data_IF_603053004070
#
_entry.id   IF_603053004070
#
_cell.length_a   1.000
_cell.length_b   1.000
_cell.length_c   1.000
_cell.angle_alpha   90.00
_cell.angle_beta   90.00
_cell.angle_gamma   90.00
#
_symmetry.space_group_name_H-M   'P 1'
#
loop_
_entity.id
_entity.type
_entity.pdbx_description
1 polymer ?
#
# COMPACT_ATOMS: atom_id res chain seq x y z
N UNK A 1 -13.12 -11.00 6.60
CA UNK A 1 -13.53 -11.09 5.30
C UNK A 1 -12.66 -10.79 4.24
N UNK A 2 -11.61 -10.21 4.02
CA UNK A 2 -11.31 -9.59 2.81
C UNK A 2 -10.06 -10.85 2.28
N UNK A 3 -9.96 -12.07 2.83
CA UNK A 3 -9.56 -13.38 2.07
C UNK A 3 -10.28 -13.90 0.71
N UNK A 4 -11.84 -14.18 1.40
CA UNK A 4 -12.90 -14.62 0.52
C UNK A 4 -12.47 -14.19 -0.91
N UNK A 5 -12.43 -12.34 -1.31
CA UNK A 5 -12.41 -12.01 -2.11
C UNK A 5 -11.27 -12.63 -3.33
N UNK A 6 -10.30 -12.95 -2.53
CA UNK A 6 -9.33 -12.55 -3.40
C UNK A 6 -8.80 -14.06 -4.57
N UNK A 7 -10.05 -15.16 -4.15
CA UNK A 7 -9.84 -16.49 -4.43
C UNK A 7 -10.97 -16.63 -5.33
N UNK A 8 -11.56 -15.32 -6.02
CA UNK A 8 -12.73 -15.62 -6.97
C UNK A 8 -12.43 -14.91 -7.97
N UNK A 9 -11.01 -14.19 -8.02
CA UNK A 9 -10.46 -13.24 -9.57
C UNK A 9 -8.78 -14.40 -9.51
N UNK A 10 -8.58 -15.48 -9.38
CA UNK A 10 -7.84 -16.54 -9.24
C UNK A 10 -7.94 -17.15 -10.58
N UNK A 11 -9.62 -17.52 -10.94
CA UNK A 11 -10.34 -18.56 -12.18
C UNK A 11 -10.88 -17.56 -12.97
N UNK A 12 -10.86 -16.55 -12.92
CA UNK A 12 -11.36 -16.12 -14.32
C UNK A 12 -9.70 -15.59 -15.02
N UNK A 13 -9.09 -15.37 -14.58
CA UNK A 13 -7.47 -14.86 -15.27
C UNK A 13 -7.23 -16.16 -15.89
N UNK A 14 -7.41 -17.10 -15.62
CA UNK A 14 -6.81 -18.46 -16.14
C UNK A 14 -7.61 -18.44 -17.85
N UNK A 15 -8.82 -18.33 -17.39
CA UNK A 15 -10.27 -18.60 -18.39
C UNK A 15 -9.77 -17.60 -19.87
N UNK A 16 -9.22 -16.93 -19.45
CA UNK A 16 -9.28 -15.15 -20.23
C UNK A 16 -7.95 -15.76 -20.78
N UNK A 17 -6.95 -15.74 -20.42
CA UNK A 17 -5.50 -16.84 -20.84
C UNK A 17 -5.82 -17.79 -21.69
N UNK A 18 -6.47 -18.69 -21.58
CA UNK A 18 -6.59 -20.13 -22.12
C UNK A 18 -7.69 -19.56 -23.85
N UNK A 19 -8.33 -18.86 -23.93
CA UNK A 19 -9.04 -17.95 -25.01
C UNK A 19 -7.59 -17.14 -25.32
N UNK A 20 -6.89 -16.37 -25.09
CA UNK A 20 -5.84 -15.87 -26.04
C UNK A 20 -4.94 -16.92 -26.53
N UNK A 21 -4.67 -18.07 -26.35
CA UNK A 21 -3.70 -18.89 -26.41
C UNK A 21 -4.40 -19.58 -28.00
N UNK A 22 -5.56 -19.82 -28.05
CA UNK A 22 -6.10 -20.57 -29.04
C UNK A 22 -6.88 -19.87 -30.05
N UNK A 23 -6.49 -18.65 -30.25
CA UNK A 23 -6.33 -17.67 -31.56
C UNK A 23 -5.34 -17.86 -32.35
N UNK A 24 -3.80 -18.27 -31.95
CA UNK A 24 -2.71 -18.30 -32.97
C UNK A 24 -2.39 -19.41 -33.65
N UNK A 25 -3.17 -20.30 -33.29
CA UNK A 25 -3.13 -22.02 -34.00
C UNK A 25 -3.85 -22.31 -35.84
N UNK A 26 -4.37 -21.26 -35.87
CA UNK A 26 -4.84 -21.83 -37.56
C UNK A 26 -4.26 -20.59 -38.43
N UNK A 27 -4.05 -21.31 -39.54
CA UNK A 27 -4.00 -21.67 -41.06
C UNK A 27 -2.45 -22.08 -41.49
N UNK A 28 -2.70 -23.55 -41.73
CA UNK A 28 -1.50 -23.93 -42.80
C UNK A 28 -2.16 -24.49 -44.03
N UNK A 29 -1.61 -24.71 -45.03
CA UNK A 29 -2.10 -25.59 -46.20
C UNK A 29 -3.08 -25.07 -47.40
N UNK A 30 -2.98 -24.84 -48.58
CA UNK A 30 -3.10 -25.64 -49.78
C UNK A 30 -1.84 -24.85 -50.88
N UNK A 31 -1.68 -26.24 -52.13
CA UNK A 31 -1.11 -25.89 -53.16
C UNK A 31 -2.07 -27.42 -53.70
N UNK A 32 -1.88 -27.67 -55.11
CA UNK A 32 -1.45 -26.68 -56.44
C UNK A 32 -2.28 -26.97 -57.51
N UNK A 33 -2.54 -27.28 -58.96
CA UNK A 33 -2.33 -27.18 -59.94
C UNK A 33 -3.60 -27.02 -61.30
N UNK A 34 -3.35 -26.87 -62.50
CA UNK A 34 -2.30 -27.61 -63.34
C UNK A 34 -2.20 -27.05 -65.25
N UNK A 35 -1.33 -27.42 -65.65
CA UNK A 35 -1.29 -27.70 -67.11
C UNK A 35 -0.35 -26.97 -68.68
N UNK A 36 0.26 -27.30 -69.52
CA UNK A 36 0.90 -27.09 -70.84
C UNK A 36 -0.19 -27.58 -71.40
N UNK A 37 0.27 -27.69 -72.89
CA UNK A 37 1.29 -27.71 -73.92
C UNK A 37 1.64 -27.64 -75.37
N UNK A 38 2.53 -27.78 -75.98
CA UNK A 38 2.48 -27.92 -77.53
C UNK A 38 3.38 -27.20 -78.18
N UNK A 39 4.66 -27.85 -78.66
CA UNK A 39 5.04 -27.96 -80.30
C UNK A 39 4.70 -28.29 -80.91
N UNK A 40 5.03 -28.42 -82.69
CA UNK A 40 5.97 -28.95 -83.24
C UNK A 40 6.14 -28.54 -84.60
N UNK A 41 7.60 -28.81 -85.04
CA UNK A 41 7.91 -29.16 -86.95
C UNK A 41 8.13 -28.40 -87.96
N UNK A 42 8.92 -29.07 -88.61
CA UNK A 42 9.70 -28.80 -89.99
C UNK A 42 8.83 -28.99 -91.34
N UNK A 43 9.21 -29.70 -92.31
CA UNK A 43 10.45 -29.90 -92.92
C UNK A 43 10.36 -29.65 -93.90
N UNK A 44 11.56 -29.75 -94.96
CA UNK A 44 12.10 -30.32 -95.55
C UNK A 44 12.59 -29.84 -97.32
N UNK A 45 14.14 -30.28 -97.60
CA UNK A 45 14.06 -31.70 -98.95
C UNK A 45 13.51 -30.93 -100.40
N UNK A 46 14.04 -30.70 -101.46
CA UNK A 46 15.41 -31.88 -102.13
C UNK A 46 15.20 -31.81 -103.31
N UNK A 47 16.55 -32.58 -104.16
CA UNK A 47 16.48 -32.98 -105.20
C UNK A 47 17.10 -31.70 -106.67
N UNK A 48 18.49 -32.53 -107.01
CA UNK A 48 18.93 -33.66 -107.69
C UNK A 48 18.16 -33.47 -108.79
N UNK A 49 19.24 -33.26 -110.40
CA UNK A 49 20.28 -34.51 -110.47
C UNK A 49 20.92 -33.96 -112.18
N UNK A 50 21.50 -34.03 -112.42
CA UNK A 50 22.28 -35.12 -113.37
C UNK A 50 22.38 -34.39 -114.56
N UNK A 51 23.22 -34.47 -115.60
CA UNK A 51 24.70 -35.03 -116.00
C UNK A 51 25.02 -35.31 -117.63
N UNK A 52 26.31 -35.09 -117.79
CA UNK A 52 26.54 -36.01 -118.78
C UNK A 52 26.30 -35.68 -120.10
N UNK A 53 26.89 -35.56 -121.37
CA UNK A 53 28.06 -36.38 -122.33
C UNK A 53 28.05 -35.96 -123.08
N UNK A 54 29.18 -35.31 -123.94
CA UNK A 54 29.88 -36.40 -124.68
C UNK A 54 28.94 -36.63 -126.25
N UNK A 55 29.83 -37.13 -127.17
CA UNK A 55 30.89 -36.77 -127.85
C UNK A 55 30.46 -36.94 -129.44
N UNK A 56 31.23 -36.43 -130.50
CA UNK A 56 31.54 -37.40 -132.04
C UNK A 56 30.31 -37.24 -133.16
N UNK A 57 30.35 -36.68 -134.51
CA UNK A 57 31.54 -36.98 -135.34
C UNK A 57 31.12 -36.06 -136.40
N UNK A 58 31.76 -35.03 -136.96
CA UNK A 58 32.87 -35.09 -137.74
C UNK A 58 31.93 -35.94 -139.29
N UNK A 59 31.23 -35.43 -140.48
CA UNK A 59 32.02 -34.89 -141.56
C UNK A 59 31.30 -34.55 -142.49
N UNK A 60 30.52 -33.05 -141.56
CA UNK A 60 29.96 -32.14 -142.69
C UNK A 60 30.50 -30.90 -142.31
N UNK A 61 31.77 -30.17 -142.20
CA UNK A 61 32.73 -29.46 -142.06
C UNK A 61 32.81 -28.53 -142.76
N UNK A 62 32.82 -28.89 -144.02
CA UNK A 62 32.76 -27.77 -145.21
C UNK A 62 31.71 -26.99 -145.38
N UNK A 63 30.82 -27.39 -145.88
CA UNK A 63 29.48 -26.58 -146.47
C UNK A 63 28.87 -25.54 -145.19
N UNK A 64 29.37 -25.89 -143.96
CA UNK A 64 28.69 -25.26 -142.82
C UNK A 64 29.58 -23.95 -142.17
N UNK A 65 30.87 -23.79 -142.81
CA UNK A 65 31.46 -22.91 -142.61
C UNK A 65 31.16 -21.53 -143.29
N UNK A 66 30.50 -21.01 -144.27
CA UNK A 66 30.03 -20.14 -144.97
C UNK A 66 28.81 -19.97 -143.97
N UNK A 67 27.99 -20.88 -143.77
CA UNK A 67 26.54 -20.53 -143.07
C UNK A 67 26.26 -20.10 -141.73
N UNK A 68 27.78 -20.45 -141.19
CA UNK A 68 28.27 -20.15 -139.59
C UNK A 68 28.98 -18.95 -139.68
N UNK A 69 29.15 -18.00 -140.62
CA UNK A 69 29.74 -16.98 -140.48
C UNK A 69 28.72 -16.03 -140.41
N UNK A 70 27.62 -16.12 -141.49
CA UNK A 70 26.46 -15.01 -141.61
C UNK A 70 25.70 -15.64 -140.08
N UNK A 71 25.47 -16.79 -139.85
CA UNK A 71 24.41 -16.56 -138.72
C UNK A 71 24.96 -16.59 -136.91
N UNK A 72 26.83 -16.26 -137.21
CA UNK A 72 27.24 -15.89 -136.33
C UNK A 72 27.14 -14.14 -135.92
N UNK A 73 26.73 -13.52 -137.13
CA UNK A 73 26.58 -12.25 -137.20
C UNK A 73 25.37 -11.98 -136.71
N UNK A 74 24.02 -13.19 -137.22
CA UNK A 74 23.21 -12.78 -136.43
C UNK A 74 22.92 -13.28 -135.33
N UNK A 75 23.93 -14.40 -134.54
CA UNK A 75 23.87 -14.70 -133.18
C UNK A 75 24.71 -13.38 -132.38
N UNK A 76 25.51 -12.91 -132.93
CA UNK A 76 25.53 -11.40 -132.17
C UNK A 76 24.84 -10.64 -132.10
N UNK A 77 24.19 -9.95 -133.16
CA UNK A 77 22.89 -9.27 -133.28
C UNK A 77 22.42 -9.70 -132.34
N UNK A 78 21.28 -10.95 -132.24
CA UNK A 78 20.45 -11.55 -131.34
C UNK A 78 20.81 -11.58 -129.97
N UNK A 79 23.05 -11.80 -129.51
CA UNK A 79 23.22 -11.96 -128.62
C UNK A 79 23.24 -10.35 -128.14
N UNK A 80 23.56 -9.15 -128.31
CA UNK A 80 23.35 -7.82 -128.27
C UNK A 80 21.83 -7.35 -127.60
N UNK A 81 21.31 -7.53 -128.81
CA UNK A 81 19.49 -7.63 -127.96
C UNK A 81 19.01 -8.14 -127.16
N UNK A 82 19.67 -9.18 -127.36
CA UNK A 82 18.95 -10.06 -125.54
C UNK A 82 19.66 -9.72 -124.60
N UNK A 83 21.04 -9.26 -124.71
CA UNK A 83 21.91 -8.55 -123.84
C UNK A 83 21.25 -7.04 -123.60
N UNK A 84 20.77 -6.56 -123.94
CA UNK A 84 19.97 -5.15 -123.88
C UNK A 84 18.69 -5.19 -123.16
N UNK A 85 17.85 -6.13 -123.81
CA UNK A 85 16.83 -6.54 -123.24
C UNK A 85 16.88 -7.38 -121.63
N UNK A 86 17.87 -8.17 -121.69
CA UNK A 86 18.16 -8.69 -120.16
C UNK A 86 18.69 -7.31 -118.90
N UNK A 87 19.28 -6.28 -120.06
CA UNK A 87 19.70 -5.35 -119.40
C UNK A 87 18.42 -4.00 -118.75
N UNK A 88 17.40 -3.97 -119.80
CA UNK A 88 16.28 -3.31 -119.18
C UNK A 88 15.37 -4.07 -118.09
N UNK A 89 15.10 -5.11 -118.67
CA UNK A 89 14.22 -5.82 -117.76
C UNK A 89 15.30 -6.27 -116.46
N UNK A 90 16.00 -6.05 -115.92
CA UNK A 90 16.86 -5.96 -114.74
C UNK A 90 16.86 -4.47 -114.04
N UNK A 91 16.69 -2.88 -115.16
CA UNK A 91 16.49 -1.79 -114.74
C UNK A 91 15.19 -1.87 -114.57
N UNK A 92 14.11 -2.26 -114.68
CA UNK A 92 12.80 -1.93 -114.51
C UNK A 92 12.36 -2.98 -113.42
N UNK A 93 12.94 -4.09 -113.08
CA UNK A 93 12.65 -5.41 -111.85
C UNK A 93 13.64 -4.32 -110.42
N UNK A 94 14.52 -3.63 -110.99
CA UNK A 94 15.31 -2.75 -109.79
C UNK A 94 14.03 -1.66 -109.80
N UNK A 95 13.52 -1.02 -110.63
CA UNK A 95 12.16 0.16 -110.41
C UNK A 95 11.71 -0.37 -109.45
N UNK A 96 10.71 -1.62 -110.17
CA UNK A 96 9.53 -1.95 -109.32
C UNK A 96 9.62 -2.26 -107.82
N UNK A 97 10.93 -2.94 -107.54
CA UNK A 97 11.29 -2.72 -106.51
C UNK A 97 11.58 -2.02 -105.43
N UNK A 98 11.82 -1.17 -105.98
CA UNK A 98 12.05 0.40 -105.39
C UNK A 98 10.71 1.17 -104.92
N UNK A 99 10.01 1.29 -105.69
CA UNK A 99 8.35 1.44 -105.80
C UNK A 99 8.25 0.64 -104.87
N UNK A 100 7.74 -0.89 -105.01
CA UNK A 100 6.83 -1.26 -103.76
C UNK A 100 8.25 -0.89 -102.39
N UNK A 101 9.43 -0.96 -102.25
CA UNK A 101 9.83 -0.49 -100.72
C UNK A 101 9.48 1.13 -100.62
N UNK A 102 9.20 1.66 -101.69
CA UNK A 102 8.72 2.78 -101.33
C UNK A 102 6.81 2.85 -100.73
N UNK A 103 6.24 2.24 -101.55
CA UNK A 103 4.82 1.82 -100.99
C UNK A 103 5.08 1.08 -99.83
N UNK A 104 5.72 0.34 -99.48
CA UNK A 104 5.92 -0.38 -98.17
C UNK A 104 6.58 0.65 -96.84
N UNK A 105 7.35 1.71 -96.68
CA UNK A 105 7.33 2.39 -95.81
C UNK A 105 6.75 3.42 -95.83
N UNK A 106 5.60 3.65 -96.21
CA UNK A 106 5.21 4.86 -96.43
C UNK A 106 3.50 4.75 -95.72
N UNK A 107 3.14 2.89 -95.99
CA UNK A 107 2.15 2.75 -95.50
C UNK A 107 2.21 1.86 -93.46
N UNK A 108 3.65 1.33 -93.62
CA UNK A 108 3.99 1.24 -92.61
C UNK A 108 4.47 2.38 -91.41
N UNK A 109 5.00 3.61 -91.84
CA UNK A 109 5.04 4.74 -91.43
C UNK A 109 3.38 5.57 -90.40
N UNK A 110 2.25 5.22 -91.70
CA UNK A 110 0.86 5.35 -91.61
C UNK A 110 0.40 4.54 -90.18
N UNK A 111 0.44 3.40 -90.27
CA UNK A 111 0.01 2.40 -89.15
C UNK A 111 1.16 2.93 -88.12
N UNK A 112 2.41 2.93 -87.85
CA UNK A 112 3.02 3.67 -87.00
C UNK A 112 2.17 4.73 -86.21
N UNK A 113 2.28 6.07 -86.96
CA UNK A 113 1.08 7.04 -86.56
C UNK A 113 0.23 6.68 -85.95
N UNK A 114 -0.47 6.19 -86.89
CA UNK A 114 -2.39 5.58 -85.87
C UNK A 114 -1.77 5.02 -84.54
N UNK A 115 -0.81 3.71 -84.38
CA UNK A 115 -0.66 3.56 -83.38
C UNK A 115 -0.22 4.46 -82.13
N UNK A 116 0.53 5.20 -82.75
CA UNK A 116 1.27 6.30 -82.12
C UNK A 116 0.20 7.28 -81.36
N UNK A 117 -0.66 7.56 -81.88
CA UNK A 117 -2.15 8.37 -81.36
C UNK A 117 -3.10 7.50 -80.62
N UNK A 118 -2.84 6.84 -81.05
CA UNK A 118 -4.45 5.17 -80.34
C UNK A 118 -3.64 5.17 -78.99
N UNK A 119 -2.05 5.17 -78.99
CA UNK A 119 -1.39 4.44 -77.83
C UNK A 119 -1.73 6.36 -77.08
N UNK A 120 -1.43 7.53 -77.77
CA UNK A 120 -1.12 7.92 -76.69
C UNK A 120 -2.63 8.81 -76.29
N UNK A 121 -3.96 8.59 -77.06
CA UNK A 121 -5.09 8.16 -76.63
C UNK A 121 -5.46 7.07 -75.05
N UNK A 122 -4.99 5.88 -75.58
CA UNK A 122 -5.10 4.88 -74.69
C UNK A 122 -4.00 5.98 -73.23
N UNK A 123 -3.41 6.34 -73.32
CA UNK A 123 -2.49 7.11 -72.11
C UNK A 123 -3.33 8.35 -71.70
N UNK A 124 -3.91 8.26 -72.20
CA UNK A 124 -4.88 10.16 -71.84
C UNK A 124 -6.03 9.29 -71.04
N UNK A 125 -6.30 8.75 -71.58
CA UNK A 125 -7.65 7.94 -70.54
C UNK A 125 -7.08 7.31 -69.66
N UNK A 126 -5.99 6.36 -69.48
CA UNK A 126 -5.74 6.28 -68.03
C UNK A 126 -5.15 6.90 -67.63
N UNK A 127 -4.91 8.15 -68.24
CA UNK A 127 -3.93 8.80 -66.79
C UNK A 127 -5.27 9.92 -66.29
N UNK A 128 -6.09 9.83 -67.22
CA UNK A 128 -7.64 10.38 -66.43
C UNK A 128 -8.22 9.12 -65.39
N UNK A 129 -8.58 8.31 -65.51
CA UNK A 129 -8.84 7.43 -64.95
C UNK A 129 -8.10 6.97 -63.63
N UNK A 130 -6.98 7.20 -63.68
CA UNK A 130 -5.77 7.63 -62.59
C UNK A 130 -6.05 8.83 -61.79
N UNK A 131 -7.00 9.84 -62.63
CA UNK A 131 -6.78 11.26 -61.60
C UNK A 131 -8.06 11.14 -60.79
N UNK A 132 -8.67 10.73 -61.31
CA UNK A 132 -10.17 10.26 -60.79
C UNK A 132 -10.37 9.49 -59.56
N UNK A 133 -10.10 8.16 -59.83
CA UNK A 133 -9.64 7.18 -58.99
C UNK A 133 -8.76 7.85 -57.78
N UNK A 134 -7.83 8.26 -57.89
CA UNK A 134 -7.10 9.36 -57.00
C UNK A 134 -7.91 10.23 -56.29
N UNK A 135 -8.54 10.64 -57.02
CA UNK A 135 -9.73 11.97 -56.37
C UNK A 135 -10.90 11.46 -55.36
N UNK A 136 -11.50 10.30 -56.34
CA UNK A 136 -12.61 9.08 -55.52
C UNK A 136 -11.60 9.02 -53.92
N UNK A 137 -10.28 8.28 -54.42
CA UNK A 137 -9.28 7.39 -52.99
C UNK A 137 -9.05 8.80 -52.09
N UNK A 138 -8.89 10.07 -52.21
CA UNK A 138 -8.97 11.01 -51.27
C UNK A 138 -9.82 11.23 -51.11
N UNK A 139 -11.39 11.70 -51.61
CA UNK A 139 -12.14 12.34 -50.92
C UNK A 139 -13.00 10.88 -49.85
N UNK A 140 -12.81 9.84 -50.05
CA UNK A 140 -12.84 9.23 -49.40
C UNK A 140 -11.84 8.91 -48.25
N UNK A 141 -11.19 8.77 -47.92
CA UNK A 141 -9.95 9.17 -46.99
C UNK A 141 -10.26 10.45 -46.30
N UNK A 142 -10.84 11.61 -46.32
CA UNK A 142 -11.16 12.27 -45.85
C UNK A 142 -12.25 12.41 -45.19
N UNK A 143 -13.12 11.30 -45.85
CA UNK A 143 -14.93 10.80 -45.26
C UNK A 143 -14.42 9.85 -44.00
N UNK A 144 -13.63 9.07 -44.28
CA UNK A 144 -12.98 8.70 -43.07
C UNK A 144 -12.50 8.81 -42.00
N UNK A 145 -11.46 9.79 -42.29
CA UNK A 145 -11.29 10.60 -41.34
C UNK A 145 -11.93 11.24 -40.40
N UNK A 146 -12.75 12.25 -41.26
CA UNK A 146 -14.15 12.22 -40.00
C UNK A 146 -14.87 11.83 -39.47
N UNK A 147 -15.39 11.00 -40.30
CA UNK A 147 -15.99 9.58 -39.43
C UNK A 147 -15.53 9.16 -37.96
N UNK A 148 -13.73 8.77 -38.49
CA UNK A 148 -13.04 8.08 -37.47
C UNK A 148 -12.86 9.54 -35.90
N UNK A 149 -12.88 10.69 -36.85
CA UNK A 149 -12.80 11.68 -35.73
C UNK A 149 -14.32 11.82 -34.72
N UNK A 150 -14.97 11.84 -35.89
CA UNK A 150 -16.47 11.97 -34.64
C UNK A 150 -17.11 10.59 -33.91
N UNK A 151 -16.06 9.70 -33.70
CA UNK A 151 -16.31 8.20 -33.22
C UNK A 151 -15.59 8.62 -32.10
N UNK A 152 -14.28 9.35 -32.24
CA UNK A 152 -13.23 9.41 -31.16
C UNK A 152 -13.52 10.22 -30.55
N UNK A 153 -14.30 11.52 -30.47
CA UNK A 153 -15.39 12.67 -30.55
C UNK A 153 -16.18 11.87 -29.24
N UNK A 154 -17.19 11.36 -29.71
CA UNK A 154 -18.49 10.91 -28.79
C UNK A 154 -17.38 9.78 -27.99
N UNK A 155 -16.70 8.67 -28.02
CA UNK A 155 -16.06 8.18 -27.01
C UNK A 155 -15.50 8.86 -26.17
N UNK A 156 -14.92 10.32 -26.25
CA UNK A 156 -14.34 10.93 -25.65
C UNK A 156 -15.35 11.63 -24.38
N UNK A 157 -16.21 12.01 -25.04
CA UNK A 157 -17.61 12.75 -24.67
C UNK A 157 -18.21 11.86 -23.09
N UNK A 158 -18.53 10.36 -23.83
CA UNK A 158 -18.88 9.32 -22.97
C UNK A 158 -17.75 8.91 -21.74
N UNK A 159 -16.25 8.96 -22.07
CA UNK A 159 -15.81 8.82 -21.42
C UNK A 159 -15.69 9.78 -19.59
N UNK A 160 -15.85 10.59 -20.57
CA UNK A 160 -16.02 12.15 -19.85
C UNK A 160 -16.85 11.95 -18.44
N UNK A 161 -17.97 11.85 -19.03
CA UNK A 161 -19.50 11.54 -18.33
C UNK A 161 -19.41 10.50 -17.36
N UNK A 162 -18.76 9.51 -17.87
CA UNK A 162 -18.16 8.12 -16.71
C UNK A 162 -17.71 8.83 -15.72
N UNK A 163 -16.30 9.26 -16.29
CA UNK A 163 -15.33 9.87 -15.16
C UNK A 163 -16.08 10.89 -14.25
N UNK A 164 -16.62 12.15 -15.10
CA UNK A 164 -17.58 12.33 -14.21
C UNK A 164 -18.58 12.12 -12.80
N UNK A 165 -19.38 11.55 -13.63
CA UNK A 165 -19.95 10.06 -12.79
C UNK A 165 -19.49 9.60 -11.37
N UNK A 166 -18.14 8.74 -11.95
CA UNK A 166 -17.52 7.76 -10.74
C UNK A 166 -16.71 9.12 -9.29
N UNK A 167 -16.75 10.03 -10.23
CA UNK A 167 -15.98 10.96 -9.51
C UNK A 167 -16.52 11.93 -8.41
N UNK A 168 -18.15 12.05 -8.61
CA UNK A 168 -19.02 12.28 -7.84
C UNK A 168 -19.34 10.91 -6.76
N UNK A 169 -19.28 9.89 -7.06
CA UNK A 169 -19.57 8.57 -6.24
C UNK A 169 -18.54 8.78 -5.04
N UNK A 170 -17.18 9.17 -5.70
CA UNK A 170 -15.77 8.83 -5.16
C UNK A 170 -15.88 9.59 -4.19
N UNK A 171 -16.32 11.29 -4.62
CA UNK A 171 -16.68 12.08 -3.49
C UNK A 171 -17.64 12.36 -2.41
N UNK A 172 -18.74 11.58 -2.79
CA UNK A 172 -19.82 11.40 -1.55
C UNK A 172 -19.22 10.15 -0.80
N UNK A 173 -18.58 9.10 -1.77
CA UNK A 173 -17.78 7.86 -0.99
C UNK A 173 -17.17 8.10 0.53
N UNK A 174 -16.37 9.54 -0.10
CA UNK A 174 -15.17 10.45 0.99
C UNK A 174 -15.54 11.37 1.86
N UNK A 175 -17.09 12.03 1.53
CA UNK A 175 -17.56 12.64 2.37
C UNK A 175 -18.41 11.68 3.60
N UNK A 176 -18.98 10.44 2.83
CA UNK A 176 -19.52 9.83 4.03
C UNK A 176 -18.50 9.13 4.87
N UNK A 177 -17.59 8.87 4.15
CA UNK A 177 -16.12 8.13 5.52
C UNK A 177 -16.07 9.17 6.45
N UNK A 178 -15.74 10.79 6.18
CA UNK A 178 -15.34 11.33 7.01
C UNK A 178 -16.49 11.86 7.45
N UNK A 179 -17.59 12.04 7.46
CA UNK A 179 -18.62 11.71 8.72
C UNK A 179 -18.70 10.63 9.80
N UNK A 180 -18.99 9.66 8.96
CA UNK A 180 -18.45 8.24 9.85
C UNK A 180 -17.55 8.56 10.49
N UNK A 181 -16.36 8.66 10.30
CA UNK A 181 -15.03 8.64 11.02
C UNK A 181 -15.23 9.86 12.43
N UNK A 182 -15.43 11.48 12.04
CA UNK A 182 -16.00 12.21 12.90
C UNK A 182 -17.07 11.87 13.87
N UNK A 183 -17.89 11.40 13.56
CA UNK A 183 -19.02 10.64 14.84
C UNK A 183 -18.55 9.70 15.42
N UNK A 184 -17.62 8.92 14.72
CA UNK A 184 -16.72 7.72 15.62
C UNK A 184 -16.20 8.31 16.79
N UNK A 185 -15.11 9.57 16.09
CA UNK A 185 -14.15 10.25 17.21
C UNK A 185 -14.94 11.12 18.24
N UNK A 186 -16.21 11.43 18.04
CA UNK A 186 -16.91 12.34 18.84
C UNK A 186 -17.60 10.52 20.15
N UNK A 187 -17.73 10.11 19.46
CA UNK A 187 -18.48 8.78 20.94
C UNK A 187 -17.07 8.51 21.32
N UNK A 188 -16.23 8.22 20.95
CA UNK A 188 -14.87 7.30 21.42
C UNK A 188 -14.75 8.66 22.83
N UNK A 189 -14.33 9.95 22.41
CA UNK A 189 -14.16 11.13 23.21
C UNK A 189 -15.22 11.21 24.27
N UNK A 190 -16.74 10.66 24.26
CA UNK A 190 -17.42 11.25 24.63
C UNK A 190 -17.08 10.05 25.83
N UNK A 191 -17.02 8.35 25.71
CA UNK A 191 -16.95 7.64 26.37
C UNK A 191 -15.26 7.97 27.30
N UNK A 192 -14.70 7.89 26.50
CA UNK A 192 -12.69 8.86 27.49
C UNK A 192 -12.82 9.45 28.45
N UNK A 193 -13.89 10.63 28.09
CA UNK A 193 -14.37 11.43 29.15
C UNK A 193 -15.14 10.74 30.36
N UNK A 194 -16.41 10.38 29.72
CA UNK A 194 -17.18 9.30 31.33
C UNK A 194 -16.20 8.38 31.93
N UNK A 195 -15.41 7.30 31.23
CA UNK A 195 -14.41 6.45 32.30
C UNK A 195 -13.31 7.32 33.15
N UNK A 196 -13.02 8.94 32.20
CA UNK A 196 -12.08 9.31 33.32
C UNK A 196 -12.55 9.97 34.61
N UNK A 197 -13.72 10.53 34.01
CA UNK A 197 -15.08 11.12 35.28
C UNK A 197 -14.86 10.02 36.33
N UNK A 198 -15.63 8.62 36.03
CA UNK A 198 -16.11 7.23 36.77
C UNK A 198 -14.89 6.88 37.55
N UNK A 199 -13.32 6.78 36.73
CA UNK A 199 -12.15 6.43 37.53
C UNK A 199 -11.81 7.21 38.49
N UNK A 200 -11.89 8.26 38.34
CA UNK A 200 -11.93 9.77 39.26
C UNK A 200 -12.45 9.67 40.27
N UNK A 201 -13.92 9.40 40.24
CA UNK A 201 -15.14 9.37 41.55
C UNK A 201 -14.21 8.02 42.51
N UNK A 202 -14.25 7.00 41.59
CA UNK A 202 -13.90 5.67 42.29
C UNK A 202 -12.76 5.44 42.69
N UNK A 203 -11.63 5.81 42.57
CA UNK A 203 -9.93 6.59 42.96
C UNK A 203 -11.15 7.61 44.12
N UNK A 204 -11.39 8.63 44.27
CA UNK A 204 -11.79 9.47 45.48
C UNK A 204 -12.39 8.78 46.40
N UNK A 205 -13.17 8.12 46.18
CA UNK A 205 -14.04 7.19 47.15
C UNK A 205 -12.89 6.08 47.93
N UNK A 206 -12.63 5.34 47.02
CA UNK A 206 -10.72 4.73 47.69
C UNK A 206 -9.89 5.36 48.53
N UNK A 207 -9.76 6.72 48.16
CA UNK A 207 -9.02 7.47 49.40
C UNK A 207 -9.43 7.69 50.16
N UNK A 208 -10.57 8.39 50.36
CA UNK A 208 -11.58 8.56 51.71
C UNK A 208 -11.78 6.65 52.14
N UNK A 209 -11.92 6.04 51.82
CA UNK A 209 -12.32 5.03 53.02
C UNK A 209 -10.50 4.45 53.37
N UNK A 210 -9.78 4.72 52.98
CA UNK A 210 -8.40 4.41 53.14
C UNK A 210 -7.89 5.45 54.16
N UNK A 211 -8.02 6.73 53.92
CA UNK A 211 -7.69 7.43 54.89
C UNK A 211 -9.03 7.65 56.06
N UNK A 212 -10.01 7.21 56.10
CA UNK A 212 -10.78 6.78 57.21
C UNK A 212 -10.59 5.56 58.15
N UNK A 213 -9.96 4.47 57.50
CA UNK A 213 -9.74 3.08 57.77
C UNK A 213 -8.22 3.67 58.34
N UNK A 214 -7.30 4.47 57.98
CA UNK A 214 -6.18 4.89 58.47
C UNK A 214 -6.28 5.70 59.89
N UNK A 215 -7.16 6.87 60.16
CA UNK A 215 -7.47 7.78 60.82
C UNK A 215 -8.11 6.51 62.55
N UNK A 216 -9.04 5.98 61.36
CA UNK A 216 -9.91 5.22 62.87
C UNK A 216 -8.55 4.53 63.82
N UNK A 217 -7.61 3.71 62.90
CA UNK A 217 -6.42 3.43 63.63
C UNK A 217 -5.83 4.01 64.20
N UNK A 218 -5.54 5.12 64.27
CA UNK A 218 -4.74 6.01 64.68
C UNK A 218 -5.61 6.28 65.84
N UNK A 219 -6.37 6.78 65.98
CA UNK A 219 -7.41 7.16 66.89
C UNK A 219 -7.59 5.68 67.68
N UNK A 220 -8.13 5.19 67.74
CA UNK A 220 -8.09 3.83 68.18
C UNK A 220 -6.48 3.79 69.01
N UNK A 221 -5.41 3.76 68.42
CA UNK A 221 -4.26 3.07 68.92
C UNK A 221 -3.50 4.32 69.96
N UNK A 222 -4.41 5.42 70.13
CA UNK A 222 -3.89 6.49 70.94
C UNK A 222 -4.66 6.09 71.90
N UNK A 223 -6.08 5.83 72.08
CA UNK A 223 -7.08 5.63 73.24
C UNK A 223 -6.33 4.76 73.73
N UNK A 224 -6.21 4.36 73.48
CA UNK A 224 -5.86 2.84 73.69
C UNK A 224 -4.49 2.79 74.98
N UNK A 225 -3.44 3.29 74.17
CA UNK A 225 -2.39 4.09 74.77
C UNK A 225 -2.75 4.74 76.21
N UNK A 226 -3.26 6.09 76.13
CA UNK A 226 -4.01 6.61 77.22
C UNK A 226 -4.55 5.51 77.75
N UNK A 227 -5.78 4.86 77.64
CA UNK A 227 -6.62 3.81 78.85
C UNK A 227 -5.16 3.18 79.30
N UNK A 228 -3.86 2.19 79.11
CA UNK A 228 -3.30 2.24 79.79
C UNK A 228 -2.44 2.79 80.31
N UNK A 229 -2.13 3.97 79.95
CA UNK A 229 -1.53 5.25 80.99
C UNK A 229 -2.54 5.50 82.25
N UNK A 230 -3.99 5.31 82.01
CA UNK A 230 -5.03 5.72 83.01
C UNK A 230 -5.02 4.67 84.43
N UNK A 231 -4.63 3.58 83.79
CA UNK A 231 -4.94 2.51 84.47
C UNK A 231 -3.91 2.16 85.31
N UNK A 232 -2.25 2.77 84.65
CA UNK A 232 -1.40 2.51 85.43
C UNK A 232 -1.10 4.15 86.70
N UNK A 233 -1.59 5.25 86.22
CA UNK A 233 -1.90 6.00 87.11
C UNK A 233 -2.92 5.83 88.44
N UNK A 234 -4.00 5.15 87.94
CA UNK A 234 -4.97 4.86 88.93
C UNK A 234 -3.88 3.54 90.33
N UNK A 235 -3.22 2.62 89.50
CA UNK A 235 -2.21 1.81 90.27
C UNK A 235 -1.32 2.29 91.29
N UNK A 236 -0.93 3.68 90.75
CA UNK A 236 -0.05 4.17 91.52
C UNK A 236 -0.45 5.03 92.58
N UNK A 237 -1.96 5.70 92.24
CA UNK A 237 -2.74 6.30 93.48
C UNK A 237 -2.84 5.02 94.43
N UNK A 238 -3.30 4.63 94.25
CA UNK A 238 -3.50 3.03 95.18
C UNK A 238 -2.66 2.83 95.72
N UNK A 239 -1.06 2.77 95.20
CA UNK A 239 -0.03 2.29 96.29
C UNK A 239 0.32 3.42 97.28
N UNK A 240 0.35 4.78 96.88
CA UNK A 240 0.65 5.74 97.77
C UNK A 240 -0.25 5.96 98.52
N UNK A 241 -1.20 5.61 98.08
CA UNK A 241 -2.00 5.81 99.79
C UNK A 241 -2.06 4.70 100.32
N UNK A 242 -1.43 3.65 100.19
CA UNK A 242 -0.97 2.51 101.07
C UNK A 242 -0.17 2.62 101.47
N UNK A 243 0.66 3.31 101.16
CA UNK A 243 2.43 3.78 101.36
C UNK A 243 2.32 4.55 102.66
N UNK A 244 1.47 5.82 102.29
CA UNK A 244 0.88 7.07 103.17
C UNK A 244 0.27 6.36 104.90
N UNK A 245 -0.85 5.11 105.11
CA UNK A 245 -1.16 4.52 105.99
C UNK A 245 -0.35 3.90 106.71
N UNK A 246 0.83 3.31 105.77
CA UNK A 246 1.54 2.01 106.63
C UNK A 246 2.86 2.52 106.98
N UNK A 247 3.48 3.41 105.96
CA UNK A 247 4.93 4.30 106.39
C UNK A 247 5.37 5.15 107.07
N UNK A 248 3.92 5.93 106.88
CA UNK A 248 3.88 7.52 107.46
C UNK A 248 5.24 8.26 106.46
N UNK A 249 5.35 8.18 105.21
CA UNK A 249 6.17 8.59 104.95
C UNK A 249 5.81 9.61 104.09
N UNK A 250 6.41 10.95 103.67
CA UNK A 250 5.69 12.23 103.03
C UNK A 250 6.05 11.89 101.82
N UNK A 251 5.00 11.78 100.83
CA UNK A 251 4.53 11.34 99.57
C UNK A 251 4.52 12.78 98.58
N UNK A 252 4.33 13.75 99.11
CA UNK A 252 3.75 15.48 98.47
C UNK A 252 4.58 15.47 97.24
N UNK A 253 5.43 14.85 96.89
CA UNK A 253 6.80 15.55 95.50
C UNK A 253 6.04 14.26 94.87
N UNK A 254 5.75 12.78 94.77
CA UNK A 254 5.11 12.14 94.01
C UNK A 254 3.58 12.00 94.07
N UNK A 255 3.04 12.71 94.54
CA UNK A 255 1.35 13.02 94.20
C UNK A 255 1.67 14.21 93.14
N UNK A 256 2.42 15.27 93.20
CA UNK A 256 2.20 16.49 92.21
C UNK A 256 3.18 15.71 91.15
N UNK A 257 3.93 14.68 91.21
CA UNK A 257 4.21 14.48 89.85
C UNK A 257 3.02 13.31 89.05
N UNK A 258 2.25 12.69 89.98
CA UNK A 258 1.08 12.08 89.65
C UNK A 258 -0.27 12.83 89.37
N UNK A 259 -0.27 14.23 90.28
CA UNK A 259 -1.23 15.24 89.34
C UNK A 259 -1.29 16.01 88.08
N UNK A 260 0.60 15.85 87.70
CA UNK A 260 0.41 16.37 86.58
C UNK A 260 0.13 15.32 85.47
N UNK A 261 0.98 14.12 85.78
CA UNK A 261 0.33 12.78 84.92
C UNK A 261 -1.01 12.71 84.20
N UNK A 262 -2.13 12.76 85.60
CA UNK A 262 -3.41 13.19 85.41
C UNK A 262 -4.33 13.76 84.38
N UNK A 263 -3.37 15.42 84.87
CA UNK A 263 -3.90 16.38 83.66
C UNK A 263 -3.52 16.59 82.78
N UNK A 264 -2.39 15.91 81.80
CA UNK A 264 -1.91 15.22 80.57
C UNK A 264 -2.69 14.00 80.22
N UNK A 265 -2.56 13.52 81.11
CA UNK A 265 -3.99 12.15 80.65
C UNK A 265 -5.27 13.23 80.30
N UNK A 266 -5.99 14.11 80.71
CA UNK A 266 -6.87 14.65 80.36
C UNK A 266 -6.71 15.37 78.96
N UNK A 267 -5.73 16.02 78.78
CA UNK A 267 -5.33 17.01 78.11
C UNK A 267 -4.67 15.89 76.84
N UNK A 268 -5.06 14.71 76.64
CA UNK A 268 -4.12 13.82 75.87
C UNK A 268 -5.86 12.89 75.18
N UNK A 269 -6.94 13.10 76.06
CA UNK A 269 -8.16 12.68 75.71
C UNK A 269 -8.59 13.87 74.94
N UNK A 270 -8.11 15.36 75.44
CA UNK A 270 -8.67 16.06 74.31
C UNK A 270 -8.07 15.79 72.73
N UNK A 271 -6.69 15.59 73.13
CA UNK A 271 -5.96 15.46 71.39
C UNK A 271 -6.67 14.77 70.76
N UNK A 272 -7.19 13.23 71.38
CA UNK A 272 -7.64 12.10 70.38
C UNK A 272 -8.80 13.00 69.86
N UNK A 273 -9.62 13.28 70.79
CA UNK A 273 -11.17 14.30 70.16
C UNK A 273 -10.97 15.49 68.61
N UNK A 274 -9.74 16.26 68.93
CA UNK A 274 -8.98 17.05 68.04
C UNK A 274 -8.92 16.04 66.81
N UNK A 275 -7.98 15.04 66.79
CA UNK A 275 -7.69 13.73 65.55
C UNK A 275 -9.28 13.23 65.22
N UNK A 276 -10.32 13.34 65.87
CA UNK A 276 -11.45 13.06 65.16
C UNK A 276 -12.14 14.05 64.51
N UNK A 277 -11.97 15.22 65.26
CA UNK A 277 -12.58 15.94 64.37
C UNK A 277 -11.71 16.38 63.02
N UNK A 278 -10.44 16.52 63.12
CA UNK A 278 -9.68 16.96 61.74
C UNK A 278 -9.58 15.97 60.56
N UNK A 279 -10.26 14.30 60.98
CA UNK A 279 -10.22 13.49 60.14
C UNK A 279 -11.54 13.90 59.34
N UNK A 280 -12.60 14.30 60.56
CA UNK A 280 -13.97 14.43 60.00
C UNK A 280 -13.81 15.75 58.89
N UNK A 281 -13.32 16.43 59.00
CA UNK A 281 -12.94 17.53 58.12
C UNK A 281 -12.12 17.23 57.27
N UNK A 282 -11.30 16.39 56.90
CA UNK A 282 -10.41 16.07 55.47
C UNK A 282 -11.39 15.72 55.32
N UNK A 283 -11.74 14.81 55.32
CA UNK A 283 -12.71 13.18 54.70
C UNK A 283 -14.30 14.43 53.88
N UNK A 284 -14.50 15.33 54.37
CA UNK A 284 -15.53 16.05 53.77
C UNK A 284 -15.46 17.35 52.81
N UNK A 285 -14.26 17.30 52.45
CA UNK A 285 -13.24 18.35 51.83
C UNK A 285 -13.08 17.52 50.61
N UNK A 286 -13.12 18.64 49.56
CA UNK A 286 -12.68 18.42 48.42
C UNK A 286 -11.39 17.66 47.97
N UNK A 287 -10.68 18.39 48.85
CA UNK A 287 -9.04 17.72 48.16
C UNK A 287 -8.81 17.03 49.81
N UNK A 288 -9.31 15.71 49.97
CA UNK A 288 -8.80 14.82 51.49
C UNK A 288 -7.21 14.46 51.57
N UNK A 289 -7.11 14.86 50.43
CA UNK A 289 -4.78 13.79 50.17
C UNK A 289 -4.63 14.63 50.64
N UNK A 290 -4.54 16.53 50.08
CA UNK A 290 -3.52 17.51 50.26
C UNK A 290 -4.01 17.82 51.69
N UNK A 291 -5.29 17.77 52.43
CA UNK A 291 -5.20 18.09 53.93
C UNK A 291 -4.86 17.21 54.82
N UNK A 292 -4.61 15.67 54.46
CA UNK A 292 -4.30 14.71 55.19
C UNK A 292 -2.85 15.07 56.22
N UNK A 293 -2.03 16.03 56.01
CA UNK A 293 -1.05 15.93 56.52
C UNK A 293 -1.78 16.79 58.04
N UNK A 294 -2.57 17.63 57.81
CA UNK A 294 -3.38 18.21 59.38
C UNK A 294 -3.65 16.39 60.48
N UNK A 295 -4.34 15.60 59.86
CA UNK A 295 -4.43 14.72 61.00
C UNK A 295 -3.15 14.32 61.62
N UNK A 296 -1.84 13.61 60.59
CA UNK A 296 -0.67 13.62 60.94
C UNK A 296 -0.06 14.50 61.96
N UNK A 297 -0.30 15.88 61.64
CA UNK A 297 0.05 16.83 62.67
C UNK A 297 -0.81 16.91 63.94
N UNK A 298 -1.50 16.11 64.19
CA UNK A 298 -2.68 15.96 65.14
C UNK A 298 -2.65 14.96 66.00
N UNK A 299 -2.00 13.93 65.28
CA UNK A 299 -1.39 12.55 65.55
C UNK A 299 -0.19 12.73 66.24
N UNK A 300 0.80 13.14 65.97
CA UNK A 300 1.92 14.16 66.35
C UNK A 300 1.62 14.63 67.61
N UNK A 301 0.80 15.66 67.79
CA UNK A 301 0.74 16.00 69.21
C UNK A 301 -0.05 15.38 70.24
N UNK A 302 -0.57 14.22 69.83
CA UNK A 302 -0.81 13.19 70.81
C UNK A 302 -0.15 12.31 71.29
N UNK A 303 0.99 11.89 70.47
CA UNK A 303 2.03 11.11 70.72
C UNK A 303 3.14 12.03 71.35
N UNK A 304 3.30 13.38 71.40
CA UNK A 304 4.06 13.95 72.44
C UNK A 304 3.27 14.27 74.11
N UNK A 305 1.91 14.14 74.12
CA UNK A 305 1.58 14.27 75.27
C UNK A 305 1.53 12.90 76.06
N UNK A 306 1.53 11.72 74.80
CA UNK A 306 2.03 10.38 75.31
C UNK A 306 3.61 10.37 76.08
N UNK A 307 3.77 10.87 75.41
CA UNK A 307 5.44 10.85 75.90
C UNK A 307 5.61 11.25 77.37
N UNK A 308 4.93 13.11 77.36
CA UNK A 308 5.21 13.76 78.48
C UNK A 308 4.38 12.62 79.78
N UNK A 309 3.04 11.97 79.68
CA UNK A 309 2.64 11.12 80.73
C UNK A 309 3.93 10.13 80.73
N UNK A 310 4.09 9.50 80.14
CA UNK A 310 5.38 8.61 80.85
C UNK A 310 6.35 9.06 81.66
N UNK A 311 6.68 10.58 80.97
CA UNK A 311 7.64 11.23 82.13
C UNK A 311 7.44 11.77 83.26
N UNK A 312 5.89 11.99 83.50
CA UNK A 312 5.57 12.34 84.77
C UNK A 312 5.66 11.15 85.42
N UNK A 313 5.08 10.28 85.28
CA UNK A 313 4.81 9.00 85.63
C UNK A 313 6.03 8.14 86.38
N UNK A 314 7.24 8.25 85.06
CA UNK A 314 8.63 8.09 85.58
C UNK A 314 9.26 9.07 86.69
N UNK A 315 8.70 10.33 86.65
CA UNK A 315 9.27 11.16 88.09
C UNK A 315 8.54 10.67 89.22
N UNK A 316 7.61 10.58 89.43
CA UNK A 316 6.66 9.60 90.27
C UNK A 316 7.32 9.11 90.86
N UNK A 317 7.68 7.93 90.13
CA UNK A 317 7.92 6.27 90.34
C UNK A 317 9.60 6.98 91.07
N UNK A 318 10.05 7.91 90.84
CA UNK A 318 11.83 8.01 91.27
C UNK A 318 10.88 8.93 92.75
N UNK A 319 10.23 9.81 93.05
CA UNK A 319 10.19 10.47 93.67
C UNK A 319 9.46 9.68 94.70
N UNK A 320 8.77 8.49 94.48
CA UNK A 320 8.33 7.82 95.46
C UNK A 320 9.35 6.55 96.09
N UNK A 321 10.65 6.69 95.21
CA UNK A 321 11.82 6.04 95.89
C UNK A 321 12.79 6.41 96.65
N UNK A 322 12.64 8.19 96.28
CA UNK A 322 13.52 8.58 97.08
C UNK A 322 13.25 8.78 98.87
N UNK A 323 11.47 8.64 98.77
CA UNK A 323 10.86 8.81 100.02
C UNK A 323 11.61 7.87 100.67
N UNK A 324 11.70 6.83 100.07
CA UNK A 324 11.40 5.05 100.77
C UNK A 324 13.14 4.79 100.62
N UNK A 325 14.22 4.87 101.03
CA UNK A 325 15.65 5.10 100.92
C UNK A 325 15.64 3.36 101.54
N UNK A 326 15.46 2.82 102.69
CA UNK A 326 15.45 1.81 103.32
C UNK A 326 14.61 0.29 102.59
N UNK A 327 14.06 0.77 102.23
CA UNK A 327 13.81 -0.74 101.25
C UNK A 327 14.50 -1.33 100.80
N UNK A 328 14.93 -2.21 100.72
CA UNK A 328 15.48 -3.25 100.12
C UNK A 328 15.10 -3.20 98.74
N UNK A 329 15.95 -3.13 97.55
CA UNK A 329 15.93 -3.18 96.30
C UNK A 329 15.32 -4.61 95.98
N UNK A 330 14.53 -5.29 96.86
CA UNK A 330 13.84 -6.69 96.68
C UNK A 330 13.21 -7.43 95.38
N UNK A 331 13.58 -6.20 94.40
CA UNK A 331 12.58 -6.37 92.80
C UNK A 331 14.01 -6.26 91.79
N UNK A 332 14.91 -5.39 92.07
CA UNK A 332 15.20 -4.34 90.74
C UNK A 332 16.40 -5.81 89.81
N UNK A 333 16.93 -7.08 90.75
CA UNK A 333 17.63 -8.22 89.76
C UNK A 333 16.80 -9.63 89.62
N UNK A 334 15.53 -9.70 89.13
CA UNK A 334 14.29 -10.29 88.48
C UNK A 334 13.67 -10.08 87.74
N UNK A 335 13.92 -8.84 86.76
CA UNK A 335 13.31 -8.49 85.47
C UNK A 335 14.14 -8.52 84.40
N UNK A 336 15.54 -9.86 84.27
CA UNK A 336 16.65 -10.12 83.80
C UNK A 336 15.97 -11.13 82.72
N UNK A 337 15.17 -11.61 82.65
CA UNK A 337 14.60 -12.57 81.52
C UNK A 337 12.77 -12.73 81.65
N UNK A 338 12.71 -12.89 79.85
CA UNK A 338 11.44 -13.32 79.15
C UNK A 338 11.02 -11.57 79.15
N UNK A 339 11.33 -11.05 77.99
CA UNK A 339 11.08 -10.63 77.47
C UNK A 339 9.75 -10.97 76.78
N UNK A 340 8.73 -10.38 76.76
CA UNK A 340 7.42 -10.94 76.07
C UNK A 340 7.61 -10.95 74.38
N UNK A 341 8.06 -12.29 73.89
CA UNK A 341 8.17 -12.44 72.28
C UNK A 341 7.09 -11.50 71.62
N UNK A 342 7.88 -10.51 70.94
CA UNK A 342 7.30 -9.80 70.09
C UNK A 342 6.04 -10.96 69.15
N UNK A 343 4.91 -10.99 69.80
CA UNK A 343 3.61 -11.53 68.83
C UNK A 343 2.80 -10.28 68.68
N UNK A 344 2.78 -10.35 67.18
CA UNK A 344 1.44 -9.84 66.87
C UNK A 344 1.83 -8.15 66.34
N UNK A 345 3.47 -7.52 66.42
CA UNK A 345 3.74 -7.02 64.95
C UNK A 345 3.05 -7.81 63.51
N UNK A 346 1.83 -7.47 63.38
CA UNK A 346 0.81 -7.66 62.49
C UNK A 346 1.63 -6.28 61.95
N UNK A 347 2.91 -5.95 61.61
CA UNK A 347 2.75 -5.45 60.20
C UNK A 347 2.39 -6.07 59.13
N UNK A 348 1.24 -5.61 58.87
CA UNK A 348 0.80 -5.89 57.31
C UNK A 348 1.73 -4.76 56.59
N UNK A 349 2.92 -4.82 56.70
CA UNK A 349 3.59 -4.98 55.22
C UNK A 349 2.51 -5.82 54.59
N UNK A 350 1.82 -4.74 53.69
CA UNK A 350 1.14 -5.08 52.55
C UNK A 350 1.74 -4.61 51.92
N UNK A 351 2.24 -5.65 51.29
CA UNK A 351 3.08 -5.89 49.90
C UNK A 351 2.13 -5.26 49.04
N UNK A 352 2.69 -4.31 48.32
CA UNK A 352 2.48 -3.58 47.57
C UNK A 352 2.98 -4.73 46.65
N UNK A 353 2.18 -5.36 46.08
CA UNK A 353 2.06 -6.32 44.98
C UNK A 353 2.74 -5.51 43.55
N UNK A 354 3.73 -5.46 43.88
CA UNK A 354 4.33 -5.15 42.06
C UNK A 354 3.71 -5.86 41.41
N UNK A 355 2.37 -5.01 41.26
CA UNK A 355 1.77 -5.23 40.08
C UNK A 355 2.48 -5.23 38.37
N UNK A 356 2.34 -6.73 38.18
CA UNK A 356 3.11 -6.95 36.86
C UNK A 356 3.35 -5.62 36.02
N UNK A 357 4.40 -4.99 35.85
CA UNK A 357 4.96 -4.54 34.29
C UNK A 357 4.86 -5.99 33.63
N UNK A 358 3.32 -5.67 32.73
CA UNK A 358 3.08 -6.10 31.65
C UNK A 358 3.69 -4.57 30.86
N UNK A 359 5.13 -4.90 31.08
CA UNK A 359 5.85 -4.27 29.66
C UNK A 359 4.60 -4.10 28.50
N UNK A 360 3.75 -4.53 28.05
CA UNK A 360 2.62 -4.20 26.60
C UNK A 360 2.92 -3.27 25.97
N UNK A 361 4.14 -2.49 25.72
CA UNK A 361 4.12 -1.64 25.15
C UNK A 361 4.14 -2.07 23.42
N UNK A 362 2.97 -2.59 23.41
CA UNK A 362 3.01 -2.90 21.76
C UNK A 362 2.74 -1.44 21.61
N UNK A 363 4.28 -0.93 20.94
CA UNK A 363 4.56 0.02 19.84
C UNK A 363 3.30 0.09 18.79
N UNK A 364 2.47 0.98 18.37
CA UNK A 364 1.84 1.53 16.96
C UNK A 364 3.16 1.36 16.17
N UNK A 365 2.60 -0.05 15.50
CA UNK A 365 3.51 0.02 13.54
C UNK A 365 3.23 0.80 13.06
N UNK A 366 3.10 2.61 13.00
CA UNK A 366 2.83 2.97 12.31
C UNK A 366 3.34 2.63 10.83
N UNK A 367 2.29 1.89 9.86
CA UNK A 367 2.40 1.39 8.27
C UNK A 367 2.57 2.68 7.69
N UNK A 368 3.58 3.42 7.48
CA UNK A 368 3.71 4.31 6.60
C UNK A 368 3.66 3.04 5.07
N UNK A 369 2.38 3.45 4.12
CA UNK A 369 2.42 2.70 3.07
C UNK A 369 1.37 3.90 2.46
N UNK A 370 1.56 4.69 1.88
CA UNK A 370 0.99 5.98 1.12
C UNK A 370 1.99 6.17 -0.60
#
# INVERSE_FOLDING_TARGET
>A
MATRVAQKYRGLFWAVMLVAFLAITSVAYADPPPTAPGLPSGPGTSGSERAVSRDVDGVLRERAAETRAENRELRKEAQEENRVLRQEARQENQERRLEAREAGTTSRSEVRRENRVNLQEARGEAAENRQEARSESAANRVELREERRAVLHERALTRREEFAGTREEFRDQLAARRAALAENLEERRAAARERIEERRAALGERARERLSALGERFSARVEAAHGRMAGIAGRFDERLDRLEAEADVDLTEARGHLADARALIAQGTDDVALIEAVLADVLTSQTPRERFPEVREAVGVATETLREIRAALSEATAATRAALPDLPEAGAEAEGEESPTSTDAAAGSDELGADEREDDEAAPQGSTDA
#
